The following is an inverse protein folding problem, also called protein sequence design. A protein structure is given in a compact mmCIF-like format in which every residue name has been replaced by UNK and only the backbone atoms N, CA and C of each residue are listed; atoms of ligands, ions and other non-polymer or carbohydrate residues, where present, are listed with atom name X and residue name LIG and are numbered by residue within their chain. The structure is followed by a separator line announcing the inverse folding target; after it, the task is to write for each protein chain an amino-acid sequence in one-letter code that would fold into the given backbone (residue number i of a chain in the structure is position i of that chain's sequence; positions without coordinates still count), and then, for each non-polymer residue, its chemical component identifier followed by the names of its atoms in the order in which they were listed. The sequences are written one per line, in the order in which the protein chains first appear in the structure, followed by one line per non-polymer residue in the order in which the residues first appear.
data_IF_153216436973
#
_entry.id   IF_153216436973
#
_cell.length_a   1.000
_cell.length_b   1.000
_cell.length_c   1.000
_cell.angle_alpha   90.00
_cell.angle_beta   90.00
_cell.angle_gamma   90.00
#
_symmetry.space_group_name_H-M   'P 1'
#
loop_
_entity.id
_entity.type
_entity.pdbx_description
1 polymer ?
#
# COMPACT_ATOMS: atom_id res chain seq x y z
N UNK A 1 -14.29 -8.72 25.51
CA UNK A 1 -13.07 -7.67 24.90
C UNK A 1 -11.49 -8.27 24.47
N UNK A 2 -11.79 -8.34 23.52
CA UNK A 2 -10.28 -8.81 23.10
C UNK A 2 -9.05 -8.08 22.85
N UNK A 3 -8.07 -8.48 23.47
CA UNK A 3 -7.16 -7.35 23.85
C UNK A 3 -6.26 -7.25 22.70
N UNK A 4 -6.94 -7.38 21.65
CA UNK A 4 -6.12 -7.09 20.11
C UNK A 4 -5.59 -6.06 19.79
N UNK A 5 -6.56 -4.71 20.20
CA UNK A 5 -6.23 -3.51 19.82
C UNK A 5 -5.29 -2.23 21.01
N UNK A 6 -5.06 -2.82 22.43
CA UNK A 6 -4.16 -2.09 23.12
C UNK A 6 -2.85 -2.57 22.92
N UNK A 7 -2.19 -2.82 22.20
CA UNK A 7 -0.72 -3.04 21.95
C UNK A 7 0.19 -2.15 20.83
N UNK A 8 -0.06 -1.39 20.03
CA UNK A 8 0.58 -0.45 19.27
C UNK A 8 1.08 0.85 19.48
N UNK A 9 1.39 1.25 20.81
CA UNK A 9 2.18 2.49 21.09
C UNK A 9 3.80 1.78 21.29
N UNK A 10 4.47 2.27 19.83
CA UNK A 10 6.08 2.14 19.29
C UNK A 10 6.97 3.04 20.09
N UNK A 11 7.53 2.39 21.54
CA UNK A 11 8.32 3.28 21.76
C UNK A 11 9.48 3.93 21.14
N UNK A 12 9.20 5.06 20.55
CA UNK A 12 10.60 5.35 20.03
C UNK A 12 11.86 5.65 20.38
N UNK A 13 12.38 5.59 21.54
CA UNK A 13 13.24 6.09 22.41
C UNK A 13 14.16 4.57 22.17
N UNK A 14 14.14 3.15 21.91
CA UNK A 14 14.95 2.07 21.65
C UNK A 14 14.45 1.26 20.39
N UNK A 15 13.01 1.98 19.29
CA UNK A 15 12.58 1.95 18.45
C UNK A 15 13.62 1.73 17.12
N UNK A 16 14.32 2.87 16.84
CA UNK A 16 15.10 3.00 15.75
C UNK A 16 15.97 2.04 15.01
N UNK A 17 17.04 1.92 15.94
CA UNK A 17 17.89 0.61 15.59
C UNK A 17 16.98 -0.94 15.42
N UNK A 18 15.99 -0.83 16.24
CA UNK A 18 15.41 -2.22 16.24
C UNK A 18 14.52 -2.10 15.21
N UNK A 19 14.15 -0.99 14.30
CA UNK A 19 13.58 -0.56 13.35
C UNK A 19 14.31 -1.02 12.07
N UNK A 20 15.52 -0.76 11.99
CA UNK A 20 16.06 -1.13 11.05
C UNK A 20 16.60 -2.12 10.74
N UNK A 21 16.41 -3.12 11.69
CA UNK A 21 16.98 -4.41 11.78
C UNK A 21 15.56 -5.82 12.00
N UNK A 22 14.41 -4.87 11.19
CA UNK A 22 13.65 -5.94 11.22
C UNK A 22 13.71 -6.52 9.66
N UNK A 23 12.96 -7.59 9.40
CA UNK A 23 12.92 -8.74 8.47
C UNK A 23 11.85 -8.61 7.79
N UNK A 24 10.63 -8.59 8.57
CA UNK A 24 9.50 -8.75 8.35
C UNK A 24 8.51 -7.40 7.68
N UNK A 25 7.88 -6.94 6.82
CA UNK A 25 7.40 -5.50 6.38
C UNK A 25 8.64 -4.44 6.58
N UNK A 26 9.53 -5.14 5.83
CA UNK A 26 10.84 -3.81 5.74
C UNK A 26 11.54 -4.02 4.51
N UNK A 27 12.62 -2.80 3.68
CA UNK A 27 12.97 -2.73 2.73
C UNK A 27 14.10 -3.73 2.50
N UNK A 28 15.15 -4.68 3.42
CA UNK A 28 15.59 -5.40 3.44
C UNK A 28 14.46 -6.88 2.67
N UNK A 29 13.90 -7.06 3.00
CA UNK A 29 13.02 -8.04 2.47
C UNK A 29 12.63 -8.15 0.65
N UNK A 30 12.42 -6.70 0.40
CA UNK A 30 11.71 -6.13 -0.35
C UNK A 30 13.24 -5.98 -1.58
N UNK A 31 14.41 -5.54 -1.21
CA UNK A 31 15.23 -5.49 -2.32
C UNK A 31 16.65 -6.69 -1.89
N UNK A 32 16.88 -7.60 -1.11
CA UNK A 32 17.41 -8.16 -1.18
C UNK A 32 17.87 -9.22 -2.36
N UNK A 33 16.77 -10.03 -2.99
CA UNK A 33 17.28 -10.47 -4.41
C UNK A 33 17.57 -9.86 -5.05
N UNK A 34 17.56 -8.59 -5.56
CA UNK A 34 17.63 -7.32 -6.22
C UNK A 34 19.61 -6.63 -5.72
N UNK A 35 19.76 -6.91 -5.02
CA UNK A 35 21.37 -6.73 -4.53
C UNK A 35 21.89 -7.65 -4.67
N UNK A 36 21.48 -8.91 -3.95
CA UNK A 36 22.27 -10.25 -4.33
C UNK A 36 22.74 -10.25 -6.23
N UNK A 37 21.70 -10.10 -6.99
CA UNK A 37 21.87 -10.63 -8.26
C UNK A 37 23.00 -8.64 -8.58
N UNK A 38 23.02 -7.52 -8.19
CA UNK A 38 23.87 -6.80 -8.66
C UNK A 38 24.68 -6.77 -8.13
N UNK A 39 25.31 -7.51 -7.29
CA UNK A 39 26.54 -7.70 -6.58
C UNK A 39 27.18 -8.98 -7.10
N UNK A 40 26.43 -9.90 -7.50
CA UNK A 40 26.96 -10.65 -8.51
C UNK A 40 27.47 -9.98 -10.08
N UNK A 41 26.61 -9.60 -10.03
CA UNK A 41 26.87 -8.80 -11.66
C UNK A 41 28.23 -8.23 -11.52
N UNK A 42 28.12 -6.67 -10.07
CA UNK A 42 29.58 -6.45 -9.92
C UNK A 42 30.76 -7.07 -10.02
N UNK A 43 30.78 -7.71 -9.19
CA UNK A 43 31.54 -8.93 -8.90
C UNK A 43 32.18 -9.20 -10.35
N UNK A 44 31.29 -10.03 -11.27
CA UNK A 44 31.52 -10.60 -12.46
C UNK A 44 32.26 -9.60 -13.63
N UNK A 45 31.63 -8.30 -13.49
CA UNK A 45 32.41 -7.02 -14.52
C UNK A 45 33.85 -7.18 -13.60
N UNK A 46 34.18 -7.03 -12.30
CA UNK A 46 35.46 -6.90 -11.69
C UNK A 46 36.49 -8.52 -11.73
N UNK A 47 36.07 -9.37 -12.31
CA UNK A 47 36.20 -10.68 -12.09
C UNK A 47 37.36 -10.88 -14.22
N UNK A 48 35.78 -10.11 -15.13
CA UNK A 48 36.67 -9.80 -16.18
C UNK A 48 37.86 -9.14 -16.22
N UNK A 49 37.63 -7.86 -15.28
CA UNK A 49 38.31 -7.05 -15.86
C UNK A 49 39.98 -7.51 -15.19
N UNK A 50 40.04 -8.54 -13.96
CA UNK A 50 41.14 -8.73 -13.75
C UNK A 50 41.74 -10.00 -13.93
N UNK A 51 40.56 -11.28 -14.57
CA UNK A 51 40.86 -12.36 -14.94
C UNK A 51 40.59 -12.42 -16.27
N UNK A 52 39.98 -12.18 -16.65
CA UNK A 52 39.48 -12.54 -18.45
C UNK A 52 40.32 -11.48 -19.37
N UNK A 53 40.55 -10.75 -19.17
CA UNK A 53 41.62 -9.30 -20.00
C UNK A 53 42.76 -10.12 -20.27
N UNK A 54 43.56 -10.53 -19.02
CA UNK A 54 44.83 -11.17 -19.30
C UNK A 54 44.91 -12.50 -19.93
N UNK A 55 43.80 -13.31 -19.62
CA UNK A 55 43.93 -14.39 -20.57
C UNK A 55 43.05 -14.72 -22.16
N UNK A 56 42.31 -13.46 -22.62
CA UNK A 56 42.31 -13.31 -23.76
C UNK A 56 43.09 -12.67 -24.82
N UNK A 57 43.54 -11.61 -24.34
CA UNK A 57 44.55 -10.87 -25.15
C UNK A 57 45.80 -10.70 -24.39
N UNK A 58 46.84 -11.52 -23.82
CA UNK A 58 47.87 -11.49 -23.43
C UNK A 58 48.92 -10.02 -23.67
N UNK A 59 48.80 -10.35 -24.91
CA UNK A 59 49.78 -9.03 -25.53
C UNK A 59 49.97 -7.81 -25.78
N UNK A 60 47.81 -7.51 -25.72
CA UNK A 60 47.51 -6.45 -25.45
C UNK A 60 46.64 -5.74 -24.32
N UNK A 61 47.30 -6.36 -23.36
CA UNK A 61 46.43 -6.45 -21.88
C UNK A 61 46.24 -4.74 -21.20
N UNK A 62 47.28 -4.12 -21.73
CA UNK A 62 47.33 -2.92 -21.44
C UNK A 62 46.31 -2.19 -21.79
N UNK A 63 46.15 -2.00 -23.49
CA UNK A 63 45.36 -1.08 -24.45
C UNK A 63 43.86 -1.91 -23.99
N UNK A 64 43.48 -2.92 -23.45
CA UNK A 64 41.92 -3.39 -23.33
C UNK A 64 41.78 -3.07 -22.31
N UNK A 65 42.51 -3.17 -21.04
CA UNK A 65 42.62 -2.12 -19.57
C UNK A 65 41.92 -0.77 -19.64
N UNK A 66 43.05 -0.25 -20.57
CA UNK A 66 42.70 1.55 -20.18
C UNK A 66 41.78 1.54 -21.45
N UNK A 67 40.77 0.90 -22.47
CA UNK A 67 39.53 1.30 -23.07
C UNK A 67 38.72 0.99 -21.67
N UNK A 68 38.64 -0.36 -21.26
CA UNK A 68 37.41 -0.74 -20.23
C UNK A 68 37.70 0.53 -19.06
N UNK A 69 38.51 1.26 -18.31
CA UNK A 69 39.21 2.07 -17.45
C UNK A 69 38.23 3.24 -18.35
N UNK A 70 38.29 3.75 -19.73
CA UNK A 70 37.66 4.89 -19.65
C UNK A 70 36.32 4.93 -20.38
N UNK A 71 35.58 3.37 -20.51
CA UNK A 71 34.45 3.26 -20.50
C UNK A 71 33.52 3.13 -19.12
N UNK A 72 34.39 2.67 -18.18
CA UNK A 72 33.71 2.83 -17.08
C UNK A 72 33.65 4.57 -16.54
N UNK A 73 35.21 5.38 -16.72
CA UNK A 73 35.17 6.60 -16.41
C UNK A 73 33.42 7.47 -17.10
N UNK A 74 33.68 7.36 -18.35
CA UNK A 74 32.14 7.57 -19.24
C UNK A 74 30.82 7.39 -18.36
N UNK A 75 30.45 6.16 -18.19
CA UNK A 75 28.96 5.26 -17.42
C UNK A 75 29.23 6.00 -16.30
N UNK A 76 30.23 6.16 -15.29
CA UNK A 76 29.94 7.10 -14.19
C UNK A 76 30.05 8.63 -14.27
N UNK A 77 30.27 9.06 -15.42
CA UNK A 77 29.38 10.33 -16.06
C UNK A 77 27.97 10.61 -15.87
N UNK A 78 27.56 9.50 -16.81
CA UNK A 78 26.09 9.23 -17.18
C UNK A 78 25.43 9.37 -15.59
N UNK A 79 26.26 8.70 -14.65
CA UNK A 79 25.43 8.42 -13.48
C UNK A 79 24.44 9.67 -12.93
N UNK A 80 25.57 11.43 -13.61
CA UNK A 80 25.46 12.35 -13.01
C UNK A 80 24.41 12.95 -13.64
N UNK A 81 23.97 12.58 -14.60
CA UNK A 81 22.79 13.10 -15.28
C UNK A 81 21.37 12.64 -15.40
N UNK A 82 21.53 11.35 -14.39
CA UNK A 82 20.34 10.80 -13.98
C UNK A 82 19.33 11.38 -12.43
N UNK A 83 18.96 12.24 -12.34
CA UNK A 83 18.19 12.82 -11.67
C UNK A 83 17.03 12.12 -10.33
N UNK A 84 17.67 11.18 -9.60
CA UNK A 84 16.81 10.11 -9.36
C UNK A 84 16.66 10.77 -7.88
N UNK A 85 16.74 11.15 -7.08
CA UNK A 85 16.00 11.46 -6.12
C UNK A 85 14.51 12.65 -6.68
N UNK A 86 14.74 13.61 -7.66
CA UNK A 86 13.47 13.82 -8.17
C UNK A 86 12.64 13.44 -8.48
N UNK A 87 12.97 12.46 -9.83
CA UNK A 87 11.71 11.73 -10.08
C UNK A 87 11.21 10.78 -9.31
N UNK A 88 11.98 10.12 -8.20
CA UNK A 88 11.70 9.28 -7.23
C UNK A 88 10.72 9.72 -6.06
N UNK A 89 10.87 11.06 -5.54
CA UNK A 89 10.70 12.05 -4.78
C UNK A 89 9.27 12.03 -5.03
N UNK A 90 8.51 12.60 -6.96
CA UNK A 90 7.50 12.57 -7.35
C UNK A 90 6.76 11.49 -7.37
N UNK A 91 7.20 10.42 -7.70
CA UNK A 91 6.74 9.24 -8.00
C UNK A 91 5.94 8.53 -6.53
N UNK A 92 6.69 8.77 -5.39
CA UNK A 92 6.46 7.83 -4.39
C UNK A 92 5.63 8.86 -3.66
N UNK A 93 5.82 10.45 -3.80
CA UNK A 93 4.80 10.94 -3.24
C UNK A 93 3.52 11.22 -4.08
N UNK A 94 3.59 10.68 -4.76
CA UNK A 94 2.01 10.12 -5.71
C UNK A 94 1.28 9.46 -5.09
N UNK A 95 2.51 7.89 -5.11
CA UNK A 95 1.64 6.77 -4.58
C UNK A 95 1.36 6.79 -3.14
N UNK A 96 2.53 7.15 -2.54
CA UNK A 96 2.03 7.57 -0.92
C UNK A 96 0.37 8.58 -0.50
N UNK A 97 0.58 9.89 -1.62
CA UNK A 97 -0.96 10.05 -1.11
C UNK A 97 -1.96 9.55 -1.74
N UNK A 98 -2.04 8.55 -2.92
CA UNK A 98 -3.05 8.17 -3.36
C UNK A 98 -3.33 6.84 -2.57
N UNK A 99 -2.09 5.96 -1.71
CA UNK A 99 -2.26 4.57 -1.01
C UNK A 99 -3.17 5.32 0.71
N UNK A 100 -3.24 6.49 0.87
CA UNK A 100 -3.72 7.49 1.94
C UNK A 100 -5.30 7.95 1.90
N UNK A 101 -5.29 8.56 0.56
CA UNK A 101 -6.94 8.17 0.07
C UNK A 101 -7.73 7.07 -0.42
N UNK A 102 -7.09 6.42 -0.19
CA UNK A 102 -7.69 5.08 -0.43
C UNK A 102 -8.18 4.36 0.78
N UNK A 103 -7.38 4.31 1.76
CA UNK A 103 -7.69 3.55 3.41
C UNK A 103 -8.89 5.16 3.82
N UNK A 104 -8.81 6.24 3.64
CA UNK A 104 -9.49 7.05 4.09
C UNK A 104 -10.65 7.36 3.44
N UNK A 105 -11.06 6.23 1.71
CA UNK A 105 -12.27 5.93 1.38
C UNK A 105 -12.63 4.59 2.03
N UNK A 106 -12.22 3.70 3.30
CA UNK A 106 -13.10 2.74 3.83
C UNK A 106 -13.48 3.31 4.87
N UNK A 107 -15.29 2.94 4.92
CA UNK A 107 -16.36 3.72 5.72
C UNK A 107 -16.31 2.70 6.96
N UNK A 108 -16.94 3.40 7.89
CA UNK A 108 -16.77 2.46 8.94
C UNK A 108 -18.65 2.35 9.46
N UNK A 109 -19.42 1.59 9.54
CA UNK A 109 -20.60 1.86 9.72
C UNK A 109 -21.31 1.99 10.66
N UNK A 110 -20.81 3.04 11.97
CA UNK A 110 -20.96 2.80 13.42
C UNK A 110 -21.79 4.63 13.32
N UNK A 111 -21.95 4.90 12.27
CA UNK A 111 -22.46 6.61 11.92
C UNK A 111 -24.09 6.41 11.41
N UNK A 112 -23.91 5.23 10.40
CA UNK A 112 -24.99 4.80 9.68
C UNK A 112 -26.09 3.74 10.86
N UNK A 113 -25.24 2.73 11.10
CA UNK A 113 -26.13 1.91 12.26
C UNK A 113 -26.18 2.81 13.64
N UNK A 114 -25.67 3.74 14.28
CA UNK A 114 -26.42 4.45 15.17
C UNK A 114 -27.81 5.38 15.17
N UNK A 115 -27.58 5.76 14.07
CA UNK A 115 -29.08 6.49 13.16
C UNK A 115 -30.07 5.46 13.12
N UNK A 116 -29.71 4.07 12.88
CA UNK A 116 -30.86 3.01 12.53
C UNK A 116 -31.56 2.80 13.90
N UNK A 117 -30.58 2.79 14.99
CA UNK A 117 -30.93 2.34 16.04
C UNK A 117 -31.78 3.30 16.81
N UNK A 118 -31.62 4.90 16.60
CA UNK A 118 -32.39 5.60 16.77
C UNK A 118 -34.33 5.60 16.22
N UNK A 119 -33.90 5.15 14.94
CA UNK A 119 -34.76 5.59 14.09
C UNK A 119 -35.66 4.26 13.99
N UNK A 120 -35.21 2.88 14.28
CA UNK A 120 -36.02 1.39 14.61
C UNK A 120 -35.96 1.33 15.79
N UNK A 121 -36.90 1.94 16.44
CA UNK A 121 -36.88 1.45 18.34
C UNK A 121 -37.17 0.06 18.50
N UNK A 122 -36.53 -0.79 19.58
CA UNK A 122 -37.02 -2.18 19.58
C UNK A 122 -37.55 -2.05 21.09
N UNK A 123 -38.13 -1.43 21.72
CA UNK A 123 -38.80 -1.41 23.09
C UNK A 123 -40.47 -1.28 22.66
N UNK A 124 -40.62 -1.41 21.61
CA UNK A 124 -42.43 -1.16 21.23
C UNK A 124 -42.99 -2.98 21.03
N UNK A 125 -44.31 -2.78 20.87
CA UNK A 125 -44.83 -4.29 20.54
C UNK A 125 -44.14 -4.98 19.05
N UNK A 126 -43.75 -3.96 18.87
CA UNK A 126 -43.08 -4.33 17.14
C UNK A 126 -41.95 -5.29 17.27
N UNK A 127 -40.71 -4.94 18.47
CA UNK A 127 -39.74 -5.03 18.78
C UNK A 127 -38.61 -6.51 18.05
N UNK A 128 -39.60 -7.48 17.77
CA UNK A 128 -39.04 -8.70 17.21
C UNK A 128 -38.86 -8.34 15.79
N UNK A 129 -40.04 -7.63 14.63
CA UNK A 129 -39.75 -7.09 13.47
C UNK A 129 -38.90 -5.86 13.56
N UNK A 130 -38.51 -5.26 14.68
CA UNK A 130 -37.62 -4.07 14.14
C UNK A 130 -36.09 -4.88 14.66
N UNK A 131 -36.16 -5.72 15.49
CA UNK A 131 -34.68 -6.29 15.38
C UNK A 131 -34.53 -6.97 14.13
N UNK A 132 -35.41 -7.50 13.44
CA UNK A 132 -35.00 -8.19 11.94
C UNK A 132 -34.58 -7.19 10.62
N UNK A 133 -35.29 -6.08 11.46
CA UNK A 133 -34.66 -5.65 10.16
C UNK A 133 -33.73 -4.80 10.22
N UNK A 134 -33.24 -4.36 11.26
CA UNK A 134 -31.58 -3.86 12.07
C UNK A 134 -30.71 -4.64 11.35
N UNK A 135 -30.68 -6.27 12.09
CA UNK A 135 -30.05 -7.05 11.45
C UNK A 135 -30.05 -7.63 9.90
N UNK A 136 -31.25 -6.92 9.24
CA UNK A 136 -31.08 -7.35 7.37
C UNK A 136 -30.05 -6.13 7.58
N UNK A 137 -30.32 -4.58 7.86
CA UNK A 137 -29.63 -3.74 7.42
C UNK A 137 -27.90 -3.84 7.67
N UNK A 138 -27.79 -4.03 8.94
CA UNK A 138 -26.18 -4.44 8.97
C UNK A 138 -26.14 -5.57 8.43
N UNK A 139 -26.17 -6.20 7.67
CA UNK A 139 -25.75 -7.74 7.23
C UNK A 139 -25.77 -6.57 5.63
N UNK A 140 -26.23 -6.25 5.22
CA UNK A 140 -26.78 -5.66 4.17
C UNK A 140 -25.39 -4.63 3.70
N UNK A 141 -25.07 -3.87 4.17
CA UNK A 141 -23.94 -2.71 4.60
C UNK A 141 -22.99 -3.51 4.60
N UNK A 142 -22.42 -4.93 5.09
CA UNK A 142 -21.15 -5.67 5.04
C UNK A 142 -20.83 -6.51 4.25
N UNK A 143 -22.22 -6.80 2.81
CA UNK A 143 -22.28 -7.95 2.28
C UNK A 143 -21.20 -7.81 1.30
N UNK A 144 -20.46 -8.65 1.22
CA UNK A 144 -19.38 -9.42 -0.43
C UNK A 144 -19.92 -9.81 -1.78
N UNK A 145 -20.93 -10.34 -1.91
CA UNK A 145 -21.25 -11.09 -2.60
C UNK A 145 -21.14 -10.73 -3.98
N UNK A 146 -20.59 -11.05 -5.14
CA UNK A 146 -19.76 -11.07 -6.55
C UNK A 146 -21.08 -10.99 -7.55
N UNK A 147 -20.70 -9.73 -7.91
CA UNK A 147 -21.44 -9.87 -9.97
C UNK A 147 -20.67 -8.54 -10.15
N UNK A 148 -20.82 -8.86 -11.68
CA UNK A 148 -19.16 -8.55 -12.28
C UNK A 148 -19.97 -6.16 -12.76
N UNK A 149 -21.66 -6.07 -12.81
CA UNK A 149 -21.72 -4.91 -13.34
C UNK A 149 -22.71 -3.96 -12.65
N UNK A 150 -23.16 -4.22 -11.07
CA UNK A 150 -23.83 -3.30 -10.46
C UNK A 150 -23.86 -3.30 -9.28
N UNK A 151 -22.83 -4.46 -8.42
CA UNK A 151 -23.61 -4.94 -6.93
C UNK A 151 -22.99 -4.05 -5.84
N UNK A 152 -21.77 -3.66 -6.16
CA UNK A 152 -21.75 -2.97 -4.89
C UNK A 152 -22.63 -2.05 -4.18
N UNK A 153 -23.77 -1.66 -5.01
CA UNK A 153 -24.43 -0.45 -4.50
C UNK A 153 -25.77 -1.23 -4.68
N UNK A 154 -26.43 -2.51 -4.33
CA UNK A 154 -27.38 -3.50 -4.71
C UNK A 154 -27.82 -3.53 -3.24
N UNK A 155 -27.15 -3.59 -1.87
CA UNK A 155 -27.28 -4.02 -1.12
C UNK A 155 -27.27 -3.00 0.26
N UNK A 156 -27.05 -1.40 -0.82
CA UNK A 156 -27.22 -0.32 -0.35
C UNK A 156 -28.53 0.29 -0.68
N UNK A 157 -29.06 -0.10 -2.31
CA UNK A 157 -30.47 0.07 -2.24
C UNK A 157 -31.15 -0.71 -1.74
N UNK A 158 -31.15 -1.74 -1.26
CA UNK A 158 -32.13 -2.90 -0.16
C UNK A 158 -32.02 -1.89 1.36
N UNK A 159 -31.10 -1.31 1.66
CA UNK A 159 -31.38 -0.77 2.60
C UNK A 159 -32.07 -0.02 2.42
N UNK A 160 -32.10 1.29 1.38
CA UNK A 160 -32.94 2.36 1.36
C UNK A 160 -34.27 2.27 1.31
N UNK A 161 -34.42 1.38 0.47
CA UNK A 161 -36.21 0.34 0.40
C UNK A 161 -36.97 -0.44 1.85
N UNK A 162 -35.58 -0.77 2.60
CA UNK A 162 -36.09 -1.20 3.97
C UNK A 162 -36.40 -0.06 4.98
N UNK A 163 -35.43 1.14 4.94
CA UNK A 163 -35.87 1.74 5.82
C UNK A 163 -37.10 2.66 5.10
N UNK A 164 -37.28 2.98 3.84
CA UNK A 164 -38.78 4.04 3.63
C UNK A 164 -40.11 3.17 4.02
N UNK A 165 -40.00 1.93 3.57
CA UNK A 165 -40.63 1.00 4.07
C UNK A 165 -40.91 1.09 5.49
N UNK A 166 -40.11 0.86 6.37
CA UNK A 166 -40.14 1.29 7.80
C UNK A 166 -40.92 2.62 8.43
N UNK A 167 -40.43 3.46 7.86
CA UNK A 167 -40.83 4.89 8.28
C UNK A 167 -42.74 4.86 7.53
N UNK A 168 -42.95 4.40 6.58
CA UNK A 168 -44.43 4.57 6.48
C UNK A 168 -45.23 4.10 6.93
N UNK A 169 -44.49 2.50 7.18
CA UNK A 169 -45.19 1.13 8.29
C UNK A 169 -45.50 1.78 9.73
N UNK A 170 -44.57 2.83 10.13
CA UNK A 170 -44.36 3.36 11.76
C UNK A 170 -44.96 4.48 12.01
N UNK A 171 -45.11 5.11 10.66
CA UNK A 171 -45.74 6.33 10.56
C UNK A 171 -44.64 7.38 11.13
N UNK A 172 -42.92 7.35 11.00
CA UNK A 172 -42.50 8.15 11.42
C UNK A 172 -41.69 9.39 10.72
N UNK A 173 -41.55 10.18 11.64
CA UNK A 173 -41.17 11.60 10.86
C UNK A 173 -40.27 11.20 9.76
N UNK A 174 -40.37 11.93 8.87
CA UNK A 174 -39.91 11.96 7.65
C UNK A 174 -38.20 12.11 7.75
N UNK A 175 -38.11 13.27 8.51
CA UNK A 175 -36.70 13.86 9.00
C UNK A 175 -35.95 12.88 9.31
N UNK A 176 -36.11 11.67 9.83
CA UNK A 176 -35.70 10.38 10.34
C UNK A 176 -34.86 9.86 9.07
N UNK A 177 -35.56 9.72 7.94
CA UNK A 177 -35.52 8.75 6.26
C UNK A 177 -34.55 9.73 6.02
N UNK A 178 -34.93 11.40 5.80
CA UNK A 178 -33.85 12.13 5.39
C UNK A 178 -32.29 12.05 5.82
N UNK A 179 -31.95 12.01 6.97
CA UNK A 179 -30.70 11.64 7.67
C UNK A 179 -30.48 10.42 7.29
N UNK A 180 -31.11 9.72 7.77
CA UNK A 180 -30.24 8.36 7.06
C UNK A 180 -30.01 8.01 5.82
N UNK A 181 -31.00 8.35 4.59
CA UNK A 181 -30.19 8.24 3.21
C UNK A 181 -29.25 9.78 3.17
N UNK A 182 -28.62 10.49 3.70
CA UNK A 182 -27.98 11.32 3.87
C UNK A 182 -26.24 10.49 4.55
N UNK A 183 -26.39 9.56 4.98
CA UNK A 183 -25.64 8.90 5.65
C UNK A 183 -25.09 7.69 4.75
N UNK A 184 -26.41 7.25 4.34
CA UNK A 184 -26.48 6.23 3.33
C UNK A 184 -25.41 6.68 2.28
N UNK A 185 -25.81 7.69 1.53
CA UNK A 185 -25.25 8.41 0.62
C UNK A 185 -23.47 9.03 0.53
N UNK A 186 -23.30 9.16 1.95
CA UNK A 186 -21.88 9.48 2.30
C UNK A 186 -21.24 8.25 2.14
N UNK A 187 -21.56 6.84 2.67
CA UNK A 187 -21.20 5.75 2.53
C UNK A 187 -20.99 5.35 1.52
N UNK A 188 -22.24 5.30 0.13
CA UNK A 188 -22.12 4.95 -1.07
C UNK A 188 -21.04 5.94 -1.72
N UNK A 189 -20.74 6.69 -1.17
CA UNK A 189 -19.56 7.77 -2.22
C UNK A 189 -17.98 7.30 -2.01
N UNK A 190 -17.73 7.09 -0.42
CA UNK A 190 -16.64 6.32 -0.43
C UNK A 190 -15.95 5.49 -1.32
N UNK A 191 -17.48 4.08 -1.14
CA UNK A 191 -17.18 2.65 -1.86
C UNK A 191 -17.01 3.08 -3.31
N UNK A 192 -17.91 4.09 -4.07
CA UNK A 192 -17.52 4.23 -5.02
C UNK A 192 -16.22 5.29 -5.26
N UNK A 193 -15.70 5.78 -4.49
CA UNK A 193 -13.90 6.47 -4.40
C UNK A 193 -13.47 5.50 -4.67
N UNK A 194 -13.56 4.08 -3.71
CA UNK A 194 -12.75 3.06 -3.20
C UNK A 194 -12.86 2.42 -5.17
N UNK A 195 -13.90 2.01 -5.19
CA UNK A 195 -13.86 1.85 -7.22
C UNK A 195 -13.27 2.34 -8.00
N UNK A 196 -13.46 4.00 -7.79
CA UNK A 196 -12.42 4.64 -8.65
C UNK A 196 -11.23 4.48 -8.26
N UNK A 197 -10.48 4.03 -7.52
CA UNK A 197 -9.55 4.03 -7.10
C UNK A 197 -8.81 2.46 -7.91
N UNK A 198 -9.50 1.55 -7.91
CA UNK A 198 -9.13 0.50 -8.18
C UNK A 198 -9.36 0.54 -9.54
N UNK A 199 -10.25 1.21 -9.85
CA UNK A 199 -10.14 1.07 -12.09
C UNK A 199 -8.80 2.37 -12.32
N UNK A 200 -8.64 3.53 -11.66
CA UNK A 200 -8.11 4.30 -12.28
C UNK A 200 -6.51 4.01 -11.45
N UNK A 201 -5.99 2.81 -11.69
CA UNK A 201 -4.63 2.97 -11.26
C UNK A 201 -3.87 3.63 -11.85
N UNK A 202 -2.55 4.27 -11.00
CA UNK A 202 -1.43 4.89 -11.71
C UNK A 202 -1.31 4.29 -13.06
N UNK A 203 -1.15 5.48 -13.64
CA UNK A 203 -0.73 5.25 -14.87
C UNK A 203 0.64 4.59 -15.40
N UNK A 204 0.76 3.36 -16.21
CA UNK A 204 2.13 2.66 -16.40
C UNK A 204 3.38 2.96 -16.76
N UNK A 205 3.17 3.98 -17.47
CA UNK A 205 3.76 4.80 -18.38
C UNK A 205 4.33 5.14 -17.18
N UNK A 206 3.86 6.40 -15.89
CA UNK A 206 4.69 6.65 -14.70
C UNK A 206 5.99 5.50 -14.11
N UNK A 207 4.83 4.55 -13.83
CA UNK A 207 5.45 3.56 -13.35
C UNK A 207 6.79 3.08 -13.66
N UNK A 208 6.55 3.12 -15.48
CA UNK A 208 8.16 2.52 -16.33
C UNK A 208 9.25 3.62 -15.91
N UNK A 209 8.91 4.71 -16.59
CA UNK A 209 10.17 5.77 -15.92
C UNK A 209 10.55 5.68 -14.99
N UNK A 210 9.94 5.88 -13.59
CA UNK A 210 10.50 5.50 -12.72
C UNK A 210 11.75 4.08 -12.74
N UNK A 211 10.63 3.36 -13.11
CA UNK A 211 11.84 1.69 -13.55
C UNK A 211 12.85 1.97 -13.93
N UNK A 212 12.81 2.62 -15.14
CA UNK A 212 14.10 2.31 -16.11
C UNK A 212 15.13 3.73 -15.87
N UNK A 213 14.73 4.92 -14.71
CA UNK A 213 15.78 5.68 -14.51
C UNK A 213 16.08 5.04 -13.52
N UNK A 214 15.68 4.32 -12.46
CA UNK A 214 16.16 3.85 -11.34
C UNK A 214 17.39 2.36 -11.49
N UNK A 215 16.65 1.83 -12.83
CA UNK A 215 17.54 0.33 -12.94
C UNK A 215 18.74 0.92 -14.19
N UNK A 216 17.99 2.36 -14.61
CA UNK A 216 19.36 2.63 -15.84
C UNK A 216 20.82 3.00 -15.19
N UNK A 217 20.04 4.22 -13.98
CA UNK A 217 21.30 4.38 -13.08
C UNK A 217 22.09 3.35 -12.63
N UNK A 218 21.53 2.52 -12.08
CA UNK A 218 22.13 1.32 -11.48
C UNK A 218 23.61 0.19 -12.52
N UNK A 219 22.16 0.30 -13.77
CA UNK A 219 23.46 -0.47 -15.04
C UNK A 219 24.80 0.42 -15.37
N UNK A 220 24.38 1.49 -15.50
CA UNK A 220 25.65 2.65 -15.54
C UNK A 220 26.81 2.32 -14.33
N UNK A 221 25.87 2.24 -13.13
CA UNK A 221 27.09 2.37 -12.18
C UNK A 221 27.49 1.33 -11.68
N UNK A 222 27.02 0.03 -12.19
CA UNK A 222 27.74 -0.98 -12.50
C UNK A 222 28.65 -0.92 -12.95
N UNK A 223 29.17 -0.74 -14.26
CA UNK A 223 31.32 -0.40 -14.80
C UNK A 223 31.38 0.96 -14.02
N UNK A 224 30.46 2.03 -14.01
CA UNK A 224 31.17 3.03 -13.62
C UNK A 224 31.74 3.60 -12.10
N UNK A 225 31.18 2.85 -11.10
CA UNK A 225 31.92 2.18 -9.60
C UNK A 225 32.77 1.25 -9.65
N UNK A 226 33.16 0.86 -10.98
CA UNK A 226 34.44 -0.09 -10.46
C UNK A 226 35.65 0.45 -10.11
N UNK A 227 35.77 0.38 -8.98
CA UNK A 227 36.95 1.25 -8.17
C UNK A 227 38.03 0.30 -8.86
N UNK A 228 39.02 -0.01 -9.61
CA UNK A 228 39.99 -0.01 -10.12
C UNK A 228 41.38 -0.15 -9.77
N UNK A 229 41.29 0.89 -9.59
CA UNK A 229 43.12 1.54 -8.75
C UNK A 229 42.80 2.51 -7.84
N UNK A 230 42.14 2.56 -7.07
CA UNK A 230 41.67 3.37 -6.29
C UNK A 230 42.21 2.54 -4.87
N UNK A 231 42.71 3.27 -3.94
CA UNK A 231 43.40 2.70 -2.48
C UNK A 231 41.74 2.68 -1.15
N UNK A 232 40.74 2.73 -1.72
CA UNK A 232 39.89 3.23 -0.73
C UNK A 232 38.89 1.83 -0.13
N UNK A 233 38.50 1.63 0.80
CA UNK A 233 37.23 0.52 1.36
C UNK A 233 36.20 0.38 0.21
N UNK A 234 36.14 1.20 -1.05
CA UNK A 234 35.22 0.82 -2.02
C UNK A 234 35.87 0.37 -3.05
N UNK A 235 37.53 -0.41 -2.86
CA UNK A 235 38.40 -1.28 -3.66
C UNK A 235 37.80 -2.76 -3.41
N UNK A 236 37.29 -3.12 -2.09
CA UNK A 236 37.35 -4.70 -1.77
C UNK A 236 35.61 -4.44 -1.98
N UNK A 237 34.80 -3.90 -1.28
CA UNK A 237 33.34 -4.03 -1.19
C UNK A 237 33.18 -2.57 -1.33
N UNK A 238 31.84 -2.58 -2.36
CA UNK A 238 31.13 -1.56 -2.83
C UNK A 238 30.18 -0.68 -1.58
N UNK A 239 30.81 -0.50 -0.73
CA UNK A 239 29.59 -0.30 0.33
C UNK A 239 29.20 1.06 -0.43
N UNK A 240 29.64 2.18 -0.58
CA UNK A 240 28.63 3.24 -0.63
C UNK A 240 28.05 3.28 -2.08
N UNK A 241 27.98 2.20 -2.91
CA UNK A 241 27.21 1.72 -4.03
C UNK A 241 26.24 0.96 -3.24
N UNK A 242 26.59 -0.36 -2.43
CA UNK A 242 25.16 -0.75 -2.07
C UNK A 242 24.49 0.37 -1.40
N UNK A 243 24.75 1.31 -0.26
CA UNK A 243 24.01 2.02 0.44
C UNK A 243 22.98 2.91 -0.18
N UNK A 244 23.50 3.30 -1.81
CA UNK A 244 22.90 4.17 -2.87
C UNK A 244 21.57 3.21 -3.47
N UNK A 245 22.55 1.53 -3.49
CA UNK A 245 21.20 0.68 -4.09
C UNK A 245 20.19 0.35 -2.79
N UNK A 246 20.27 0.66 -1.87
CA UNK A 246 19.14 0.74 -0.86
C UNK A 246 18.44 2.16 -0.59
N UNK A 247 19.05 3.13 -0.80
CA UNK A 247 18.07 4.01 -0.85
C UNK A 247 17.72 4.04 -2.00
N UNK A 248 18.13 4.50 -3.21
CA UNK A 248 16.93 4.33 -4.79
C UNK A 248 16.07 3.37 -5.15
N UNK A 249 16.84 2.08 -5.14
CA UNK A 249 16.38 1.05 -4.83
C UNK A 249 14.99 0.55 -4.38
N UNK A 250 15.37 1.10 -3.08
CA UNK A 250 14.20 0.76 -1.81
C UNK A 250 13.24 1.56 -1.82
N UNK A 251 13.46 2.75 -2.09
CA UNK A 251 12.64 3.71 -1.91
C UNK A 251 11.91 4.21 -3.59
N UNK A 252 12.83 3.39 -4.97
CA UNK A 252 11.21 2.94 -5.74
C UNK A 252 10.64 2.22 -5.35
N UNK A 253 10.99 0.19 -4.59
CA UNK A 253 10.07 -0.41 -4.24
C UNK A 253 9.27 0.03 -3.20
N UNK A 254 9.38 1.34 -2.52
CA UNK A 254 8.21 1.87 -1.60
C UNK A 254 7.21 2.23 -2.20
N UNK A 255 7.44 2.53 -3.20
CA UNK A 255 6.45 2.88 -4.39
C UNK A 255 6.23 1.61 -5.17
N UNK A 256 6.38 0.79 -5.24
CA UNK A 256 5.96 -0.30 -5.61
C UNK A 256 4.82 -1.06 -4.68
N UNK A 257 5.59 -1.23 -3.60
CA UNK A 257 4.50 -1.94 -2.75
C UNK A 257 3.34 -0.85 -2.31
N UNK A 258 3.21 0.25 -1.66
CA UNK A 258 2.32 0.90 -1.62
C UNK A 258 1.50 1.12 -2.87
N UNK A 259 1.33 0.81 -3.99
CA UNK A 259 0.87 0.71 -4.73
C UNK A 259 -0.67 -0.04 -4.89
N UNK A 260 -0.49 -1.52 -4.24
CA UNK A 260 -1.37 -2.28 -4.54
C UNK A 260 -1.68 -2.24 -2.59
N UNK A 261 -2.48 -1.57 -2.20
CA UNK A 261 -3.17 -1.70 -0.77
C UNK A 261 -3.82 -2.78 0.11
N UNK A 262 -4.51 -3.50 -1.34
CA UNK A 262 -5.28 -4.62 -0.80
C UNK A 262 -5.00 -6.12 -1.45
N UNK A 263 -3.50 -6.06 -1.36
CA UNK A 263 -2.87 -7.51 -1.39
C UNK A 263 -2.62 -8.75 0.01
N UNK A 264 -1.20 -9.02 -0.84
CA UNK A 264 -1.31 -9.92 0.70
C UNK A 264 0.17 -9.64 1.02
N UNK A 265 0.84 -8.54 0.92
CA UNK A 265 2.18 -8.19 1.21
C UNK A 265 2.08 -8.16 2.72
N UNK A 266 3.26 -7.92 3.47
CA UNK A 266 2.91 -8.14 4.88
C UNK A 266 2.54 -6.18 5.51
N UNK A 267 2.51 -5.56 4.76
CA UNK A 267 2.14 -3.96 4.82
C UNK A 267 1.04 -3.19 4.34
N UNK A 268 0.05 -4.61 3.60
CA UNK A 268 -0.94 -4.10 3.36
C UNK A 268 -2.20 -3.78 3.90
N UNK A 269 -3.29 -3.05 3.92
CA UNK A 269 -4.14 -2.81 4.82
C UNK A 269 -4.73 -4.54 4.72
N UNK A 270 -5.19 -4.37 5.99
CA UNK A 270 -5.70 -5.87 6.67
C UNK A 270 -7.42 -5.82 6.62
N UNK A 271 -8.01 -6.03 5.47
CA UNK A 271 -8.84 -5.99 4.93
C UNK A 271 -10.30 -6.64 5.52
N UNK A 272 -9.65 -8.09 5.29
CA UNK A 272 -10.42 -9.20 6.32
C UNK A 272 -10.37 -8.87 7.26
N UNK A 273 -9.66 -8.32 8.32
CA UNK A 273 -9.75 -7.56 9.83
C UNK A 273 -10.89 -6.66 9.83
N UNK A 274 -10.58 -5.99 8.84
CA UNK A 274 -11.58 -4.50 8.99
C UNK A 274 -12.47 -5.01 8.84
N UNK A 275 -13.54 -5.33 8.23
CA UNK A 275 -14.50 -6.48 7.29
C UNK A 275 -15.11 -7.44 8.75
N UNK A 276 -13.93 -7.58 9.36
CA UNK A 276 -14.64 -8.90 10.15
C UNK A 276 -15.08 -7.57 11.61
N UNK A 277 -14.51 -7.06 11.92
CA UNK A 277 -14.24 -6.32 13.33
C UNK A 277 -15.82 -5.47 12.63
N UNK A 278 -16.05 -4.61 11.33
CA UNK A 278 -17.25 -3.70 10.97
C UNK A 278 -18.48 -5.08 11.27
N UNK A 279 -18.45 -6.26 10.58
CA UNK A 279 -19.27 -7.49 11.07
C UNK A 279 -20.00 -7.51 12.00
N UNK A 280 -19.05 -7.24 13.39
CA UNK A 280 -18.94 -7.95 14.68
C UNK A 280 -19.39 -6.38 15.25
N UNK A 281 -19.05 -5.67 15.48
CA UNK A 281 -19.40 -3.99 15.41
C UNK A 281 -20.76 -3.66 15.21
N UNK A 282 -21.09 -3.94 13.84
CA UNK A 282 -22.51 -3.67 12.93
C UNK A 282 -23.26 -4.40 14.17
N UNK A 283 -23.33 -5.70 14.52
CA UNK A 283 -24.70 -6.33 15.00
C UNK A 283 -24.45 -6.10 16.37
N UNK A 284 -23.32 -6.00 17.42
CA UNK A 284 -22.84 -5.34 18.52
C UNK A 284 -24.25 -4.74 18.87
N UNK A 285 -23.68 -3.28 17.73
CA UNK A 285 -24.14 -1.47 18.09
C UNK A 285 -26.08 -1.96 17.86
N UNK A 286 -26.25 -2.61 16.41
CA UNK A 286 -27.93 -2.76 16.54
C UNK A 286 -28.50 -3.48 18.08
N UNK A 287 -27.59 -4.62 18.12
CA UNK A 287 -28.59 -5.24 19.62
C UNK A 287 -28.05 -4.38 20.75
N UNK A 288 -26.80 -3.47 20.92
CA UNK A 288 -26.78 -3.43 22.80
C UNK A 288 -27.15 -2.16 23.09
N UNK A 289 -26.97 -1.20 22.01
CA UNK A 289 -27.20 0.20 22.24
C UNK A 289 -29.11 0.96 22.56
N UNK A 290 -29.83 -0.25 21.86
CA UNK A 290 -30.81 -0.23 22.27
C UNK A 290 -31.88 -1.07 23.74
N UNK A 291 -30.83 -2.03 24.62
CA UNK A 291 -30.96 -2.90 25.74
C UNK A 291 -30.20 -2.37 27.00
N UNK A 292 -29.66 -1.23 26.29
CA UNK A 292 -29.16 0.01 27.69
C UNK A 292 -30.01 0.67 27.77
N UNK A 293 -30.68 1.06 29.25
CA UNK A 293 -31.16 2.09 29.65
C UNK A 293 -29.96 2.92 29.91
N UNK A 294 -30.11 4.62 29.90
CA UNK A 294 -29.31 5.31 29.91
C UNK A 294 -28.31 5.63 31.36
#
# INVERSE_FOLDING_TARGET
MSSLAVAMTISYSTGFFRLIFRWYGSIWRSIYKELIVYLVLFFSVRLFYTLAIPIIDPDQEYRMKARFEAICRQFNEYTKLIPLTFLLGFYVSNVVSRWWRQFECLNWPEDLLSLLCVAVNGTDERSAQNVQVRHRVARYINDKEESPYTRWMTPLHWVQQIMSDEVTKQGMTVTYLTNFISELKSFRTSFRRLFCHDWVCVPLVYTQVAAIATYGFFFFALFGRQNINGNDVDTIFPLFTVVQFLFFVGWYKVGLDLMRPFGLDDDDIELSYILERNINVSFAIVNKLQMSEP
#
